data_IF_591208934505
#
_entry.id   IF_591208934505
#
_cell.length_a   1.000
_cell.length_b   1.000
_cell.length_c   1.000
_cell.angle_alpha   90.00
_cell.angle_beta   90.00
_cell.angle_gamma   90.00
#
_symmetry.space_group_name_H-M   'P 1'
#
loop_
_entity.id
_entity.type
_entity.pdbx_description
1 polymer ?
#
# COMPACT_ATOMS: atom_id res chain seq x y z
N UNK A 1 -33.65 15.42 -39.70
CA UNK A 1 -32.22 16.77 -39.26
C UNK A 1 -32.25 17.21 -37.69
N UNK A 2 -33.15 17.64 -37.64
CA UNK A 2 -33.53 17.84 -36.22
C UNK A 2 -33.42 17.52 -34.88
N UNK A 3 -33.89 15.91 -35.40
CA UNK A 3 -33.99 14.78 -34.41
C UNK A 3 -32.66 14.70 -33.86
N UNK A 4 -31.50 14.59 -34.85
CA UNK A 4 -30.45 13.81 -34.65
C UNK A 4 -29.64 14.66 -33.88
N UNK A 5 -30.00 16.08 -33.44
CA UNK A 5 -29.46 17.62 -32.51
C UNK A 5 -30.19 16.97 -31.52
N UNK A 6 -31.40 16.50 -30.99
CA UNK A 6 -32.04 16.24 -29.69
C UNK A 6 -31.29 14.90 -29.22
N UNK A 7 -31.35 13.45 -30.60
CA UNK A 7 -30.47 12.74 -30.20
C UNK A 7 -28.88 13.01 -29.14
N UNK A 8 -28.26 13.54 -30.04
CA UNK A 8 -26.60 13.60 -30.10
C UNK A 8 -26.62 14.60 -28.35
N UNK A 9 -28.08 15.95 -28.24
CA UNK A 9 -28.06 16.62 -27.00
C UNK A 9 -28.00 15.46 -25.76
N UNK A 10 -29.04 14.70 -25.81
CA UNK A 10 -29.71 13.75 -24.69
C UNK A 10 -29.02 13.16 -24.22
N UNK A 11 -28.48 12.82 -25.36
CA UNK A 11 -27.22 11.38 -25.39
C UNK A 11 -25.83 12.05 -24.47
N UNK A 12 -25.50 13.34 -25.06
CA UNK A 12 -24.54 14.53 -24.14
C UNK A 12 -24.26 13.98 -22.84
N UNK A 13 -25.93 14.76 -22.38
CA UNK A 13 -26.05 15.20 -21.15
C UNK A 13 -26.15 13.69 -19.89
N UNK A 14 -27.22 12.82 -20.49
CA UNK A 14 -26.54 11.78 -19.55
C UNK A 14 -24.95 10.79 -19.44
N UNK A 15 -24.72 11.18 -20.75
CA UNK A 15 -23.02 10.61 -20.51
C UNK A 15 -22.37 11.24 -19.37
N UNK A 16 -22.30 13.21 -19.54
CA UNK A 16 -21.77 13.61 -19.10
C UNK A 16 -21.75 13.53 -17.43
N UNK A 17 -23.64 13.01 -17.15
CA UNK A 17 -23.88 12.73 -15.53
C UNK A 17 -23.42 11.67 -15.16
N UNK A 18 -23.45 10.38 -15.97
CA UNK A 18 -23.67 9.17 -15.60
C UNK A 18 -21.88 8.86 -15.04
N UNK A 19 -20.89 9.84 -15.69
CA UNK A 19 -19.70 9.72 -15.64
C UNK A 19 -19.09 10.35 -14.36
N UNK A 20 -19.79 11.52 -13.76
CA UNK A 20 -19.50 12.44 -12.48
C UNK A 20 -19.08 11.61 -11.45
N UNK A 21 -19.02 10.42 -11.49
CA UNK A 21 -19.14 9.63 -9.99
C UNK A 21 -18.66 8.45 -10.38
N UNK A 22 -17.26 8.17 -11.76
CA UNK A 22 -16.83 7.16 -11.81
C UNK A 22 -15.57 6.77 -11.54
N UNK A 23 -15.90 5.98 -10.29
CA UNK A 23 -14.54 5.36 -9.30
C UNK A 23 -14.16 3.83 -9.60
N UNK A 24 -14.71 3.36 -10.99
CA UNK A 24 -14.53 2.11 -11.30
C UNK A 24 -14.04 1.86 -12.68
N UNK A 25 -13.70 1.18 -13.21
CA UNK A 25 -13.73 0.99 -15.53
C UNK A 25 -15.18 0.21 -15.54
N UNK A 26 -15.97 -0.97 -14.90
CA UNK A 26 -17.17 -0.90 -14.57
C UNK A 26 -18.22 0.02 -14.82
N UNK A 27 -17.67 1.38 -13.98
CA UNK A 27 -18.42 2.62 -13.81
C UNK A 27 -18.45 3.42 -15.35
N UNK A 28 -17.45 3.27 -16.07
CA UNK A 28 -17.63 3.70 -17.11
C UNK A 28 -18.60 2.37 -18.54
N UNK A 29 -18.31 1.17 -18.07
CA UNK A 29 -19.32 0.36 -19.17
C UNK A 29 -20.66 0.70 -18.59
N UNK A 30 -21.02 0.66 -17.16
CA UNK A 30 -22.55 0.95 -16.91
C UNK A 30 -22.89 2.30 -16.91
N UNK A 31 -22.50 3.31 -17.53
CA UNK A 31 -22.74 4.51 -17.99
C UNK A 31 -22.86 4.33 -19.52
N UNK A 32 -21.94 3.62 -20.17
CA UNK A 32 -21.99 3.53 -21.63
C UNK A 32 -23.31 2.27 -21.86
N UNK A 33 -23.74 1.86 -21.18
CA UNK A 33 -25.11 0.81 -20.77
C UNK A 33 -26.45 2.04 -20.80
N UNK A 34 -26.47 2.73 -20.08
CA UNK A 34 -27.35 3.52 -19.13
C UNK A 34 -27.66 5.08 -20.36
N UNK A 35 -26.36 5.06 -21.23
CA UNK A 35 -26.71 6.61 -22.68
C UNK A 35 -27.15 5.03 -23.50
N UNK A 36 -26.81 3.88 -23.70
CA UNK A 36 -27.64 3.31 -24.41
C UNK A 36 -29.03 2.65 -24.33
N UNK A 37 -29.42 2.80 -23.37
CA UNK A 37 -30.56 2.94 -22.74
C UNK A 37 -31.44 3.70 -23.41
N UNK A 38 -30.80 4.91 -22.75
CA UNK A 38 -31.54 6.40 -23.43
C UNK A 38 -32.07 6.44 -24.67
N UNK A 39 -30.60 6.71 -25.72
CA UNK A 39 -30.62 6.78 -26.70
C UNK A 39 -31.61 5.51 -27.27
N UNK A 40 -31.68 4.24 -27.22
CA UNK A 40 -32.92 3.45 -27.49
C UNK A 40 -34.17 4.02 -26.99
N UNK A 41 -34.57 4.58 -26.27
CA UNK A 41 -35.99 5.24 -25.71
C UNK A 41 -35.78 6.33 -26.85
N UNK A 42 -35.01 7.52 -27.21
CA UNK A 42 -35.07 8.51 -28.33
C UNK A 42 -35.12 7.93 -29.60
N UNK A 43 -34.89 6.78 -30.06
CA UNK A 43 -34.78 5.97 -31.06
C UNK A 43 -36.35 5.35 -31.42
N UNK A 44 -36.47 5.04 -30.37
CA UNK A 44 -38.13 4.88 -30.62
C UNK A 44 -38.82 5.82 -30.95
N UNK A 45 -39.12 6.67 -29.79
CA UNK A 45 -40.09 7.67 -29.58
C UNK A 45 -40.01 8.31 -31.23
N UNK A 46 -38.47 8.82 -31.89
CA UNK A 46 -38.50 9.44 -33.38
C UNK A 46 -39.02 8.38 -34.34
N UNK A 47 -38.75 7.28 -34.34
CA UNK A 47 -39.21 5.94 -35.05
C UNK A 47 -40.93 5.63 -35.29
N UNK A 48 -41.40 6.05 -33.91
CA UNK A 48 -42.76 6.33 -33.52
C UNK A 48 -43.56 7.21 -34.38
N UNK A 49 -42.83 8.52 -34.27
CA UNK A 49 -43.03 9.71 -34.62
C UNK A 49 -43.04 9.55 -36.17
N UNK A 50 -41.90 8.83 -36.54
CA UNK A 50 -41.90 9.27 -38.28
C UNK A 50 -42.37 7.69 -39.09
N UNK A 51 -43.11 6.90 -38.08
CA UNK A 51 -44.08 5.89 -38.59
C UNK A 51 -43.11 4.83 -39.06
N UNK A 52 -42.15 4.70 -38.67
CA UNK A 52 -40.35 3.95 -39.54
C UNK A 52 -40.62 2.68 -38.60
N UNK A 53 -41.52 2.34 -37.07
CA UNK A 53 -41.11 1.87 -36.44
C UNK A 53 -41.41 -0.13 -37.07
N UNK A 54 -42.41 -0.16 -37.50
CA UNK A 54 -42.45 -1.33 -37.86
C UNK A 54 -42.20 -1.58 -39.59
N UNK A 55 -41.03 -0.60 -40.11
CA UNK A 55 -40.40 -0.49 -41.58
C UNK A 55 -39.12 -1.57 -40.83
N UNK A 56 -38.42 -1.99 -42.08
CA UNK A 56 -36.94 -2.32 -41.76
C UNK A 56 -36.09 -1.61 -41.34
N UNK A 57 -36.30 -0.30 -41.26
CA UNK A 57 -35.86 0.64 -40.44
C UNK A 57 -35.69 0.81 -39.29
N UNK A 58 -36.42 0.22 -38.40
CA UNK A 58 -37.18 0.52 -37.30
C UNK A 58 -35.77 -0.64 -36.10
N UNK A 59 -36.07 -2.01 -36.44
CA UNK A 59 -35.22 -2.76 -36.08
C UNK A 59 -33.61 -2.47 -36.09
N UNK A 60 -33.02 -1.64 -37.33
CA UNK A 60 -31.84 -1.75 -37.58
C UNK A 60 -31.44 -0.41 -36.59
N UNK A 61 -32.17 0.76 -36.30
CA UNK A 61 -31.81 2.13 -36.12
C UNK A 61 -31.70 1.29 -34.69
N UNK A 62 -32.61 0.68 -33.77
CA UNK A 62 -32.18 0.29 -32.49
C UNK A 62 -30.98 -0.40 -32.23
N UNK A 63 -31.06 -1.69 -33.40
CA UNK A 63 -29.65 -2.15 -33.17
C UNK A 63 -27.99 -1.33 -33.60
N UNK A 64 -28.31 -0.22 -34.12
CA UNK A 64 -27.18 0.83 -34.12
C UNK A 64 -27.40 1.84 -32.98
N UNK A 65 -28.15 1.86 -32.19
CA UNK A 65 -28.54 2.56 -31.02
C UNK A 65 -27.46 1.81 -29.64
N UNK A 66 -27.94 0.47 -29.53
CA UNK A 66 -27.52 -0.46 -28.85
C UNK A 66 -25.61 -0.54 -29.07
N UNK A 67 -25.43 -0.68 -29.89
CA UNK A 67 -23.85 -0.72 -30.51
C UNK A 67 -23.31 0.86 -30.60
N UNK A 68 -24.23 1.98 -30.72
CA UNK A 68 -23.38 2.95 -30.25
C UNK A 68 -23.08 3.31 -28.71
N UNK A 69 -23.76 2.96 -27.73
CA UNK A 69 -23.76 2.89 -26.28
C UNK A 69 -22.44 2.54 -26.26
N UNK A 70 -22.37 1.34 -26.87
CA UNK A 70 -21.30 0.15 -26.19
C UNK A 70 -19.68 0.93 -26.82
N UNK A 71 -19.71 0.96 -28.42
CA UNK A 71 -18.91 1.98 -29.09
C UNK A 71 -18.51 3.06 -28.41
N UNK A 72 -19.24 3.80 -27.88
CA UNK A 72 -18.94 5.01 -27.24
C UNK A 72 -18.44 5.28 -26.11
N UNK A 73 -18.37 4.18 -25.24
CA UNK A 73 -17.92 3.59 -23.84
C UNK A 73 -16.42 3.40 -24.10
N UNK A 74 -16.93 2.26 -25.03
CA UNK A 74 -14.83 1.90 -25.24
C UNK A 74 -14.25 2.87 -25.77
N UNK A 75 -14.80 3.58 -27.42
CA UNK A 75 -14.09 5.01 -27.32
C UNK A 75 -13.71 5.90 -26.18
N UNK A 76 -14.49 6.57 -25.69
CA UNK A 76 -14.23 7.03 -23.94
C UNK A 76 -13.49 6.49 -23.26
N UNK A 77 -12.91 5.11 -22.52
CA UNK A 77 -12.26 4.40 -21.88
C UNK A 77 -11.19 4.76 -22.53
N UNK A 78 -10.60 4.74 -24.02
CA UNK A 78 -9.40 4.57 -24.43
C UNK A 78 -8.72 5.90 -24.43
N UNK A 79 -9.83 7.05 -25.20
CA UNK A 79 -9.42 8.15 -25.17
C UNK A 79 -9.22 8.85 -23.65
N UNK A 80 -9.91 8.34 -22.79
CA UNK A 80 -9.46 9.00 -21.12
C UNK A 80 -7.96 8.47 -21.04
N UNK A 81 -7.63 7.31 -21.41
CA UNK A 81 -6.13 6.32 -21.08
C UNK A 81 -4.69 7.45 -22.11
N UNK A 82 -5.54 7.90 -23.37
CA UNK A 82 -4.54 8.47 -24.22
C UNK A 82 -4.04 10.07 -23.53
N UNK A 83 -5.74 10.67 -22.92
CA UNK A 83 -5.36 12.23 -22.53
C UNK A 83 -4.96 12.26 -21.27
N UNK A 84 -4.82 11.20 -20.46
CA UNK A 84 -4.39 11.18 -18.84
C UNK A 84 -2.71 11.39 -19.07
N UNK A 85 -1.86 10.72 -20.20
CA UNK A 85 -0.58 10.92 -20.12
C UNK A 85 0.06 11.87 -20.42
N UNK A 86 -0.50 13.00 -21.49
CA UNK A 86 0.02 14.49 -21.56
C UNK A 86 -0.46 15.30 -20.60
N UNK A 87 -1.50 15.34 -20.01
CA UNK A 87 -2.30 16.18 -19.05
C UNK A 87 -1.55 15.88 -17.69
N UNK A 88 -1.24 15.37 -17.06
CA UNK A 88 -0.27 14.51 -16.03
C UNK A 88 -1.58 14.28 -14.98
N UNK A 89 -3.10 13.86 -15.08
CA UNK A 89 -3.59 13.56 -14.31
C UNK A 89 -4.05 12.92 -13.71
N UNK A 90 -4.10 12.44 -12.73
CA UNK A 90 -4.36 11.07 -11.62
C UNK A 90 -5.63 11.37 -11.38
N UNK A 91 -6.18 9.89 -12.37
CA UNK A 91 -7.10 9.49 -12.28
C UNK A 91 -7.65 8.59 -11.57
N UNK A 92 -8.73 7.92 -10.82
CA UNK A 92 -8.94 6.71 -10.27
C UNK A 92 -8.54 5.91 -11.03
N UNK A 93 -8.67 5.31 -12.26
CA UNK A 93 -8.31 4.41 -12.56
C UNK A 93 -6.54 4.14 -12.81
N UNK A 94 -5.70 5.25 -12.91
CA UNK A 94 -4.50 5.32 -12.22
C UNK A 94 -3.90 4.73 -11.07
N UNK A 95 -4.76 5.22 -9.81
CA UNK A 95 -4.53 4.83 -8.36
C UNK A 95 -5.12 3.31 -8.71
N UNK A 96 -6.10 2.78 -9.14
CA UNK A 96 -6.28 1.03 -8.89
C UNK A 96 -5.33 0.53 -9.62
N UNK A 97 -4.92 0.94 -10.88
CA UNK A 97 -3.37 -0.16 -11.17
C UNK A 97 -2.49 0.10 -10.45
N UNK A 98 -1.85 1.29 -9.53
CA UNK A 98 -1.14 1.57 -8.56
C UNK A 98 -0.74 0.95 -7.51
N UNK A 99 -2.75 0.29 -7.15
CA UNK A 99 -3.12 -0.44 -6.03
C UNK A 99 -2.64 -1.66 -6.16
N UNK A 100 -2.17 -2.56 -7.22
CA UNK A 100 -2.13 -3.49 -7.94
C UNK A 100 -0.43 -3.90 -7.13
N UNK A 101 -0.41 -4.99 -6.61
CA UNK A 101 0.83 -5.34 -5.57
C UNK A 101 2.19 -5.69 -6.22
N UNK A 102 1.20 -6.34 -7.70
CA UNK A 102 2.26 -6.84 -8.23
C UNK A 102 3.17 -5.62 -9.03
N UNK A 103 2.83 -4.57 -9.07
CA UNK A 103 3.65 -3.50 -10.09
C UNK A 103 5.08 -3.81 -9.70
N UNK A 104 5.76 -3.29 -10.83
CA UNK A 104 7.50 -4.29 -10.72
C UNK A 104 8.31 -3.95 -9.44
N UNK A 105 7.98 -2.63 -9.13
CA UNK A 105 8.69 -1.88 -7.95
C UNK A 105 8.51 -2.05 -6.71
N UNK A 106 7.02 -2.78 -6.43
CA UNK A 106 6.52 -3.23 -4.95
C UNK A 106 6.94 -4.47 -4.61
N UNK A 107 7.05 -5.40 -6.06
CA UNK A 107 7.44 -6.45 -5.84
C UNK A 107 9.20 -6.57 -5.69
N UNK A 108 9.85 -5.55 -5.95
CA UNK A 108 11.56 -5.37 -5.61
C UNK A 108 11.49 -4.79 -4.32
N UNK A 109 10.48 -3.98 -3.75
CA UNK A 109 10.46 -3.62 -2.39
C UNK A 109 10.44 -4.98 -1.55
N UNK A 110 8.65 -5.71 -1.97
CA UNK A 110 8.95 -6.96 -1.11
C UNK A 110 9.93 -8.21 -1.23
N UNK A 111 10.74 -8.37 -2.26
CA UNK A 111 11.70 -9.14 -2.05
C UNK A 111 13.12 -8.35 -1.28
N UNK A 112 13.18 -7.27 -1.24
CA UNK A 112 14.78 -6.69 -1.23
C UNK A 112 14.61 -6.50 0.55
N UNK A 113 12.94 -5.68 1.12
CA UNK A 113 12.99 -5.17 2.02
C UNK A 113 11.47 -5.40 2.90
N UNK A 114 11.72 -6.51 3.01
CA UNK A 114 10.55 -7.40 3.28
C UNK A 114 9.56 -6.24 4.68
N UNK A 115 10.69 -5.93 5.45
CA UNK A 115 10.18 -5.14 6.51
C UNK A 115 9.67 -4.07 6.17
N UNK A 116 10.15 -3.14 5.77
CA UNK A 116 9.03 -1.66 4.85
C UNK A 116 8.53 -1.98 4.03
N UNK A 117 8.17 -3.00 3.25
CA UNK A 117 6.95 -3.40 2.23
C UNK A 117 5.98 -3.48 3.44
N UNK A 118 6.30 -4.16 4.29
CA UNK A 118 4.80 -4.94 5.55
C UNK A 118 4.64 -3.09 6.33
N UNK A 119 5.42 -2.54 6.91
CA UNK A 119 5.46 -1.14 7.42
C UNK A 119 4.30 -0.59 6.55
N UNK A 120 4.93 -0.19 4.89
CA UNK A 120 4.40 0.69 4.55
C UNK A 120 2.72 0.09 4.39
N UNK A 121 2.22 -1.16 4.56
CA UNK A 121 1.22 -1.79 4.09
C UNK A 121 0.10 -1.45 5.47
N UNK A 122 0.92 -1.39 6.85
CA UNK A 122 0.19 -0.90 7.59
C UNK A 122 -0.30 0.10 7.53
N UNK A 123 0.96 1.25 7.43
CA UNK A 123 0.97 3.25 6.73
C UNK A 123 -0.36 2.84 6.22
N UNK A 124 -0.54 2.03 5.28
CA UNK A 124 -1.78 2.66 4.28
C UNK A 124 -3.09 2.00 5.06
N UNK A 125 -2.85 1.43 6.02
CA UNK A 125 -4.16 0.95 6.22
C UNK A 125 -4.69 1.99 6.96
N UNK A 126 -4.22 2.81 7.56
CA UNK A 126 -3.91 3.72 8.94
C UNK A 126 -4.77 4.52 8.32
N UNK A 127 -3.62 5.10 7.03
CA UNK A 127 -3.59 6.46 6.85
C UNK A 127 -4.91 6.45 5.96
N UNK A 128 -5.12 5.15 4.79
CA UNK A 128 -6.89 5.34 4.25
C UNK A 128 -7.98 5.43 5.43
N UNK A 129 -7.65 4.58 6.25
CA UNK A 129 -9.05 4.85 7.73
C UNK A 129 -9.02 6.12 8.40
N UNK A 130 -7.66 7.04 8.15
CA UNK A 130 -7.76 8.65 8.59
C UNK A 130 -8.27 9.80 7.52
N UNK A 131 -7.71 8.78 6.43
CA UNK A 131 -8.28 10.06 5.18
C UNK A 131 -9.94 9.97 4.93
N UNK A 132 -10.60 8.97 5.05
CA UNK A 132 -11.98 8.54 5.12
C UNK A 132 -12.75 9.20 6.02
N UNK A 133 -12.10 9.26 7.40
CA UNK A 133 -12.89 9.99 8.63
C UNK A 133 -13.21 11.61 8.27
N UNK A 134 -11.70 12.00 7.49
CA UNK A 134 -11.87 13.34 7.34
C UNK A 134 -12.03 13.84 6.46
N UNK A 135 -12.92 13.20 5.07
CA UNK A 135 -13.33 12.76 3.65
C UNK A 135 -12.74 13.62 2.86
N UNK A 136 -11.49 12.76 3.08
CA UNK A 136 -10.67 13.15 1.69
C UNK A 136 -10.66 11.69 1.16
N UNK A 137 -9.61 12.05 -0.55
CA UNK A 137 -9.37 10.86 -1.10
C UNK A 137 -8.75 9.40 -0.22
N UNK A 138 -9.50 8.26 0.41
CA UNK A 138 -9.03 7.31 0.89
C UNK A 138 -7.89 6.51 -0.15
N UNK A 139 -8.41 5.99 -1.57
CA UNK A 139 -7.67 5.51 -2.21
C UNK A 139 -6.80 6.02 -2.90
N UNK A 140 -6.24 7.65 -2.87
CA UNK A 140 -5.04 8.23 -3.26
C UNK A 140 -4.17 7.80 -2.02
N UNK A 141 -4.39 8.24 -0.58
CA UNK A 141 -4.06 8.04 0.51
C UNK A 141 -3.00 6.65 0.80
N UNK A 142 -3.86 5.51 0.02
CA UNK A 142 -3.71 4.07 0.30
C UNK A 142 -2.37 3.80 -0.70
N UNK A 143 -2.84 4.14 -2.00
CA UNK A 143 -2.03 3.91 -2.95
C UNK A 143 -0.46 5.00 -2.59
N UNK A 144 -0.24 6.09 -2.19
CA UNK A 144 0.91 7.03 -1.93
C UNK A 144 1.44 6.46 -0.43
N UNK A 145 1.00 5.65 0.78
CA UNK A 145 1.22 5.03 1.61
C UNK A 145 2.03 3.82 1.31
N UNK A 146 1.62 3.10 -0.24
CA UNK A 146 2.59 2.05 -0.44
C UNK A 146 4.13 2.39 -1.03
N UNK A 147 3.74 3.70 -1.39
CA UNK A 147 4.95 4.35 -2.32
C UNK A 147 5.66 5.01 -1.35
N UNK A 148 5.39 5.43 -0.04
CA UNK A 148 6.28 6.17 0.48
C UNK A 148 7.72 6.20 0.90
N UNK A 149 8.05 4.57 1.44
CA UNK A 149 9.45 4.45 1.32
C UNK A 149 9.93 3.53 0.60
N UNK A 150 9.80 3.54 -0.68
CA UNK A 150 10.39 2.72 -1.29
C UNK A 150 11.92 2.68 -1.99
N UNK A 151 12.54 4.16 -1.50
CA UNK A 151 13.38 5.14 -1.71
C UNK A 151 14.39 3.82 -0.41
N UNK A 152 14.27 3.04 0.38
CA UNK A 152 14.68 1.92 1.23
C UNK A 152 15.11 1.11 0.00
N UNK A 153 15.02 0.66 -0.98
CA UNK A 153 15.04 -0.69 -1.58
C UNK A 153 16.31 -0.65 -2.08
N UNK A 154 17.16 1.02 -1.74
CA UNK A 154 18.52 1.20 -2.40
C UNK A 154 19.89 0.09 -0.73
N UNK A 155 19.53 0.36 -0.13
CA UNK A 155 20.14 0.68 1.66
C UNK A 155 19.37 -0.27 2.35
N UNK A 156 18.56 -1.50 2.12
CA UNK A 156 17.50 -2.00 3.26
C UNK A 156 17.79 -2.04 4.00
N UNK A 157 19.19 -2.70 4.83
CA UNK A 157 20.03 -2.83 5.70
C UNK A 157 20.46 -2.04 6.59
N UNK A 158 19.84 -1.26 6.52
CA UNK A 158 20.23 -0.07 7.42
C UNK A 158 18.99 0.32 7.61
N UNK A 159 17.66 -0.17 7.44
CA UNK A 159 16.68 0.01 8.43
C UNK A 159 16.14 -1.15 9.20
N UNK A 160 15.98 -0.78 10.59
CA UNK A 160 15.93 -1.50 11.77
C UNK A 160 15.04 -2.59 11.06
N UNK A 161 13.41 -1.90 10.29
CA UNK A 161 12.20 -3.12 9.59
C UNK A 161 12.96 -4.32 9.14
N UNK A 162 14.10 -4.09 8.30
CA UNK A 162 14.85 -5.45 6.98
C UNK A 162 15.84 -5.77 8.39
N UNK A 163 16.20 -5.85 9.51
CA UNK A 163 17.38 -6.31 10.13
C UNK A 163 16.66 -7.25 11.00
N UNK A 164 16.81 -8.37 10.71
CA UNK A 164 15.70 -9.54 11.26
C UNK A 164 17.26 -10.04 12.26
N UNK A 165 17.72 -9.29 13.05
CA UNK A 165 18.09 -9.87 13.96
C UNK A 165 20.43 -10.16 13.46
N UNK A 166 20.22 -9.11 12.62
CA UNK A 166 21.47 -8.75 12.17
C UNK A 166 21.90 -8.08 12.67
N UNK A 167 23.54 -7.57 12.23
CA UNK A 167 24.28 -6.22 13.28
C UNK A 167 23.83 -5.71 12.66
N UNK A 168 23.76 -4.55 13.74
CA UNK A 168 22.61 -3.06 13.27
C UNK A 168 24.20 -2.39 12.63
N UNK A 169 24.21 -2.06 11.23
CA UNK A 169 25.21 -1.29 10.43
C UNK A 169 25.37 0.51 10.68
N UNK A 170 24.44 0.96 11.43
CA UNK A 170 24.88 2.18 12.33
C UNK A 170 25.67 1.88 13.61
N UNK A 171 25.83 0.91 14.01
CA UNK A 171 27.09 0.85 14.95
C UNK A 171 28.39 1.08 14.57
N UNK A 172 29.15 0.85 13.55
CA UNK A 172 30.45 1.01 12.99
C UNK A 172 30.42 2.43 12.29
N UNK A 173 29.53 3.19 12.21
CA UNK A 173 29.02 4.26 11.49
C UNK A 173 28.97 5.32 12.82
N UNK A 174 29.92 6.90 12.49
CA UNK A 174 29.29 8.27 12.99
C UNK A 174 27.75 8.60 12.87
N UNK A 175 27.21 9.25 13.89
CA UNK A 175 25.83 9.32 13.99
C UNK A 175 25.73 9.99 13.05
N UNK A 176 26.32 11.72 12.08
CA UNK A 176 25.74 12.17 10.95
C UNK A 176 26.17 11.14 9.51
N UNK A 177 27.10 10.38 9.42
CA UNK A 177 26.25 9.36 8.58
C UNK A 177 25.90 8.30 8.56
N UNK A 178 25.23 8.16 9.70
CA UNK A 178 23.72 6.99 9.84
C UNK A 178 22.57 8.17 9.25
N UNK A 179 22.44 9.62 10.02
CA UNK A 179 21.46 10.30 9.31
C UNK A 179 21.57 10.64 8.28
N UNK A 180 22.58 10.85 7.76
CA UNK A 180 22.74 11.13 6.01
C UNK A 180 21.94 9.75 5.30
N UNK A 181 22.53 8.61 5.44
CA UNK A 181 21.73 7.30 4.86
C UNK A 181 20.74 7.35 5.37
N UNK A 182 20.00 7.73 6.36
CA UNK A 182 18.50 7.25 6.71
C UNK A 182 17.97 8.72 5.81
N UNK A 183 18.57 9.59 5.82
CA UNK A 183 17.73 10.77 5.27
C UNK A 183 17.60 11.09 3.75
N UNK A 184 18.75 10.05 3.42
CA UNK A 184 18.70 9.98 1.78
C UNK A 184 17.62 8.70 1.31
N UNK A 185 16.48 7.94 1.86
CA UNK A 185 16.18 7.12 1.36
C UNK A 185 14.42 8.37 0.51
N UNK A 186 14.69 9.30 1.48
CA UNK A 186 13.83 10.32 0.78
C UNK A 186 13.84 10.71 -1.04
N UNK A 187 15.23 10.93 -1.04
CA UNK A 187 15.66 11.57 -2.18
C UNK A 187 15.04 10.31 -3.20
N UNK A 188 16.11 9.57 -2.60
CA UNK A 188 15.87 8.07 -3.58
C UNK A 188 14.91 7.16 -3.96
N UNK A 189 14.08 7.82 -3.08
CA UNK A 189 12.35 6.96 -3.65
C UNK A 189 11.64 8.11 -4.44
N UNK A 190 12.32 9.53 -4.39
CA UNK A 190 11.83 10.48 -5.33
C UNK A 190 12.03 9.58 -6.86
N UNK A 191 13.80 9.65 -6.63
CA UNK A 191 14.42 9.49 -8.24
C UNK A 191 13.48 8.11 -8.76
N UNK A 192 13.66 6.84 -7.73
CA UNK A 192 13.16 5.69 -8.20
C UNK A 192 11.67 5.68 -8.62
N UNK A 193 10.52 6.89 -8.11
CA UNK A 193 9.38 7.18 -8.34
C UNK A 193 8.87 8.02 -9.75
N UNK A 194 10.22 8.82 -9.83
CA UNK A 194 10.03 9.41 -10.86
C UNK A 194 10.61 8.47 -12.37
N UNK A 195 11.63 7.37 -12.29
CA UNK A 195 11.73 6.40 -13.50
C UNK A 195 10.88 5.69 -13.52
N UNK A 196 10.04 5.02 -12.63
CA UNK A 196 8.57 4.42 -12.88
C UNK A 196 7.81 5.34 -13.25
N UNK A 197 7.92 6.21 -13.31
CA UNK A 197 6.59 7.02 -14.06
C UNK A 197 5.71 7.19 -12.70
N UNK A 198 5.90 7.41 -11.33
CA UNK A 198 4.71 7.76 -10.62
C UNK A 198 3.86 9.17 -11.16
N UNK A 199 2.75 9.14 -10.19
CA UNK A 199 2.20 10.42 -10.80
C UNK A 199 2.53 11.24 -9.39
N UNK A 200 2.74 12.80 -9.99
CA UNK A 200 3.15 13.87 -9.22
C UNK A 200 2.83 13.91 -7.95
N UNK A 201 1.74 13.50 -7.31
CA UNK A 201 0.81 13.34 -6.01
C UNK A 201 1.61 12.91 -5.36
N UNK A 202 2.05 11.16 -5.88
CA UNK A 202 2.85 9.99 -4.89
C UNK A 202 3.82 10.48 -4.97
N UNK A 203 5.08 11.27 -5.90
CA UNK A 203 5.86 12.12 -5.69
C UNK A 203 6.30 12.84 -5.07
N UNK A 204 5.50 13.90 -4.70
CA UNK A 204 5.37 14.87 -3.76
C UNK A 204 5.47 14.34 -2.43
N UNK A 205 3.98 12.98 -2.24
CA UNK A 205 4.45 12.17 -0.96
C UNK A 205 5.55 11.79 -0.76
N UNK A 206 6.21 11.21 -0.93
CA UNK A 206 7.09 10.26 -0.67
C UNK A 206 8.36 12.20 -0.70
N UNK A 207 8.47 12.76 -1.41
CA UNK A 207 9.11 13.78 -1.03
C UNK A 207 8.59 14.67 0.57
N UNK A 208 7.63 14.56 1.23
CA UNK A 208 6.86 15.40 1.95
C UNK A 208 7.02 14.63 3.37
N UNK A 209 6.77 13.25 3.17
CA UNK A 209 6.48 11.95 4.57
C UNK A 209 7.14 12.15 5.77
N UNK A 210 8.13 12.89 5.51
CA UNK A 210 9.34 13.37 6.87
C UNK A 210 9.06 14.63 7.41
N UNK A 211 8.60 15.55 6.31
CA UNK A 211 8.99 16.77 6.40
C UNK A 211 10.26 17.32 6.72
N UNK A 212 10.67 17.97 7.84
CA UNK A 212 11.87 18.90 8.42
C UNK A 212 12.23 18.03 9.65
N UNK A 213 11.57 17.17 10.20
CA UNK A 213 11.74 15.95 10.84
C UNK A 213 13.03 16.18 11.37
N UNK A 214 13.35 15.80 13.04
CA UNK A 214 15.10 15.23 13.09
C UNK A 214 15.31 14.19 13.71
N UNK A 215 15.43 13.17 12.53
CA UNK A 215 16.86 12.42 13.24
C UNK A 215 17.03 11.89 14.67
N UNK A 216 16.11 11.91 15.93
CA UNK A 216 16.34 12.27 17.16
C UNK A 216 17.76 11.54 17.88
N UNK A 217 17.33 10.27 17.20
CA UNK A 217 18.45 9.10 17.91
C UNK A 217 19.85 9.50 18.00
N UNK A 218 20.42 9.71 16.34
CA UNK A 218 21.74 9.96 15.84
C UNK A 218 21.61 11.53 16.29
N UNK A 219 20.99 12.51 16.46
CA UNK A 219 21.43 13.92 16.80
C UNK A 219 21.50 13.43 18.35
N UNK A 220 20.37 12.91 19.38
CA UNK A 220 21.40 12.59 20.44
C UNK A 220 22.43 11.87 20.88
N UNK A 221 22.57 10.84 20.26
CA UNK A 221 24.12 10.11 19.93
C UNK A 221 25.33 10.57 19.86
N UNK A 222 25.30 11.94 18.78
CA UNK A 222 26.07 13.01 18.16
C UNK A 222 26.33 13.91 19.46
N UNK A 223 25.22 14.13 20.33
CA UNK A 223 25.56 15.28 21.22
C UNK A 223 26.52 14.73 22.13
N UNK A 224 25.60 13.26 22.53
CA UNK A 224 26.59 12.55 23.57
C UNK A 224 28.01 12.13 23.38
N UNK A 225 28.47 11.95 22.23
CA UNK A 225 30.04 11.68 22.10
C UNK A 225 30.30 13.45 21.59
N UNK A 226 29.66 14.22 21.47
CA UNK A 226 30.64 16.10 21.27
C UNK A 226 31.67 16.01 21.86
N UNK A 227 33.11 16.41 21.28
CA UNK A 227 33.97 16.30 22.20
C UNK A 227 33.88 18.27 22.37
N UNK A 228 33.92 18.89 23.36
CA UNK A 228 33.24 20.32 23.42
C UNK A 228 34.67 21.48 22.95
N UNK A 229 36.07 21.05 22.52
CA UNK A 229 36.81 21.28 22.05
C UNK A 229 36.78 21.47 20.43
N UNK A 230 35.19 21.05 20.10
CA UNK A 230 35.03 20.95 18.68
C UNK A 230 34.09 22.15 17.97
N UNK A 231 33.78 22.30 17.50
CA UNK A 231 32.23 23.31 16.76
C UNK A 231 30.91 22.87 17.60
N UNK A 232 30.22 23.03 17.72
CA UNK A 232 28.31 22.73 18.24
C UNK A 232 28.31 21.74 17.25
N UNK A 233 27.51 20.43 17.29
CA UNK A 233 26.41 19.69 16.54
C UNK A 233 25.75 20.45 15.94
N UNK A 234 25.68 20.62 14.51
CA UNK A 234 24.90 21.02 13.64
C UNK A 234 23.73 20.43 13.90
N UNK A 235 21.89 20.98 14.07
CA UNK A 235 21.41 20.54 14.03
C UNK A 235 20.48 20.16 12.38
N UNK A 236 21.49 20.97 11.56
CA UNK A 236 20.77 20.92 10.24
C UNK A 236 21.08 19.09 9.76
N UNK A 237 22.55 18.78 9.80
CA UNK A 237 22.60 17.37 9.28
C UNK A 237 21.81 16.63 9.88
N UNK A 238 21.31 16.49 10.87
CA UNK A 238 20.59 15.66 11.51
C UNK A 238 19.00 15.50 10.70
N UNK A 239 18.28 17.11 10.03
CA UNK A 239 16.96 17.04 9.68
C UNK A 239 16.97 16.53 8.49
N UNK A 240 15.65 16.18 8.11
CA UNK A 240 15.49 15.42 6.54
C UNK A 240 15.25 17.41 5.97
N UNK A 241 15.46 17.22 4.83
CA UNK A 241 15.40 18.53 3.81
C UNK A 241 14.01 19.24 3.44
N UNK A 242 13.08 18.27 4.03
CA UNK A 242 11.67 18.50 3.81
C UNK A 242 10.78 18.82 2.07
N UNK A 243 10.23 19.30 1.47
CA UNK A 243 9.49 20.31 2.35
C UNK A 243 8.65 19.67 3.32
N UNK A 244 8.27 20.69 4.02
CA UNK A 244 6.90 20.12 5.29
C UNK A 244 6.04 19.85 4.12
N UNK A 245 5.04 18.85 4.97
CA UNK A 245 3.69 18.07 4.43
C UNK A 245 3.05 19.77 3.36
N UNK A 246 2.87 19.63 2.11
CA UNK A 246 1.91 20.56 1.29
C UNK A 246 0.21 20.32 1.33
N UNK A 247 0.18 18.83 1.83
CA UNK A 247 -1.27 18.57 1.50
C UNK A 247 -1.92 18.12 2.68
N UNK A 248 -3.04 17.91 2.92
CA UNK A 248 -3.46 16.72 4.52
C UNK A 248 -3.24 15.44 4.24
N UNK A 249 -3.29 14.91 2.72
CA UNK A 249 -2.62 13.91 2.86
C UNK A 249 -1.58 13.37 3.01
N UNK A 250 -0.18 14.24 2.42
CA UNK A 250 1.25 13.84 2.97
C UNK A 250 0.92 13.80 4.10
N UNK A 251 0.10 14.91 5.33
CA UNK A 251 -0.08 14.96 6.87
C UNK A 251 -0.40 14.10 7.53
N UNK A 252 -1.12 13.08 6.82
CA UNK A 252 -1.40 11.63 7.27
C UNK A 252 -0.75 10.84 7.30
N UNK A 253 -0.04 10.69 6.50
CA UNK A 253 0.85 9.90 5.98
C UNK A 253 2.21 9.67 6.57
N UNK A 254 2.55 11.46 6.99
CA UNK A 254 3.15 11.58 8.25
C UNK A 254 3.38 11.09 9.19
N UNK A 255 1.95 11.29 9.90
CA UNK A 255 1.55 11.06 11.57
C UNK A 255 1.18 9.59 11.26
N UNK A 256 0.53 8.91 10.52
CA UNK A 256 0.81 7.21 10.47
C UNK A 256 2.12 6.50 10.17
N UNK A 257 2.85 7.07 9.54
CA UNK A 257 4.07 6.45 9.78
C UNK A 257 4.75 6.61 11.05
N UNK A 258 4.66 7.70 11.81
CA UNK A 258 5.22 8.03 12.86
C UNK A 258 4.97 7.06 14.03
N UNK A 259 3.47 6.65 13.80
CA UNK A 259 2.44 6.34 14.71
C UNK A 259 2.67 4.93 14.64
N UNK A 260 2.72 4.52 13.44
CA UNK A 260 3.04 2.71 13.95
C UNK A 260 4.51 2.54 13.69
N UNK A 261 5.32 3.36 13.42
CA UNK A 261 6.91 3.10 14.03
C UNK A 261 6.59 2.84 15.52
N UNK A 262 6.33 3.76 16.08
CA UNK A 262 6.55 4.20 17.43
C UNK A 262 5.21 3.01 18.25
N UNK A 263 4.55 2.22 17.32
CA UNK A 263 3.52 1.08 17.99
C UNK A 263 4.15 -0.20 17.82
N UNK A 264 5.57 -0.33 17.45
CA UNK A 264 5.75 -1.69 17.06
C UNK A 264 6.72 -1.72 18.49
N UNK A 265 7.03 -0.78 19.39
CA UNK A 265 7.81 -0.66 20.74
C UNK A 265 6.97 -1.00 21.58
N UNK A 266 5.71 -1.14 21.34
CA UNK A 266 4.94 -1.04 22.78
C UNK A 266 4.79 -2.18 23.54
N UNK A 267 5.40 -2.56 24.31
CA UNK A 267 4.92 -4.15 25.49
C UNK A 267 3.58 -4.24 25.75
N UNK A 268 2.77 -5.14 25.81
CA UNK A 268 1.67 -5.03 26.13
C UNK A 268 0.49 -3.72 25.75
N UNK A 269 0.09 -3.86 23.94
CA UNK A 269 -0.73 -2.96 23.69
C UNK A 269 -2.12 -3.29 23.73
N UNK A 270 -2.67 -2.72 25.32
CA UNK A 270 -3.47 -1.83 25.81
C UNK A 270 -4.13 -0.75 25.20
N UNK A 271 -5.45 -1.19 24.88
CA UNK A 271 -6.32 -0.01 24.24
C UNK A 271 -5.68 1.55 24.72
N UNK A 272 -5.74 1.56 26.07
CA UNK A 272 -5.10 3.01 26.39
C UNK A 272 -3.92 3.25 26.94
N UNK A 273 -3.29 2.48 26.16
CA UNK A 273 -1.29 2.90 25.83
C UNK A 273 -1.44 2.74 24.68
N UNK A 274 -1.92 2.32 23.78
CA UNK A 274 -2.60 2.43 22.40
C UNK A 274 -2.82 4.43 22.08
N UNK A 275 -4.00 4.61 22.67
CA UNK A 275 -4.50 6.10 22.50
C UNK A 275 -3.56 7.05 23.05
N UNK A 276 -2.77 6.39 24.04
CA UNK A 276 -2.04 7.56 24.65
C UNK A 276 -0.32 7.97 23.73
N UNK A 277 -0.25 6.66 23.31
CA UNK A 277 0.70 6.60 22.22
C UNK A 277 0.48 7.71 20.96
N UNK A 278 -0.52 7.21 20.32
CA UNK A 278 -1.40 7.92 19.32
C UNK A 278 -1.11 9.33 19.32
N UNK A 279 -2.02 9.91 20.75
CA UNK A 279 -2.07 11.04 21.32
C UNK A 279 -0.77 11.88 21.13
N UNK A 280 0.13 11.46 21.96
CA UNK A 280 1.58 12.01 21.88
C UNK A 280 2.20 11.80 21.22
N UNK A 281 2.67 11.44 19.72
CA UNK A 281 2.98 11.25 18.70
C UNK A 281 2.47 12.29 17.90
N UNK A 282 0.80 12.88 17.84
CA UNK A 282 0.29 13.48 16.54
C UNK A 282 0.53 14.90 17.53
N UNK A 283 0.59 15.04 19.02
CA UNK A 283 0.49 16.11 19.61
C UNK A 283 2.21 16.86 19.24
N UNK A 284 2.84 15.57 19.31
CA UNK A 284 4.72 16.36 19.30
C UNK A 284 5.18 16.83 17.59
N UNK A 285 4.41 15.69 16.76
CA UNK A 285 4.71 16.31 15.24
C UNK A 285 3.93 17.79 15.25
N UNK A 286 2.64 18.15 15.74
CA UNK A 286 1.85 19.37 16.02
C UNK A 286 2.93 20.57 16.72
N UNK A 287 3.39 20.47 17.45
CA UNK A 287 4.34 20.94 18.51
C UNK A 287 5.32 21.47 18.18
N UNK A 288 6.21 20.74 16.94
CA UNK A 288 7.16 20.45 16.23
C UNK A 288 6.77 21.47 14.60
N UNK A 289 6.10 22.18 14.21
CA UNK A 289 5.57 23.02 13.60
C UNK A 289 5.40 21.83 12.09
N UNK A 290 5.12 21.10 12.16
CA UNK A 290 5.19 20.33 10.96
C UNK A 290 3.89 20.05 9.69
N UNK A 291 3.14 20.90 10.31
CA UNK A 291 1.51 20.85 9.93
C UNK A 291 1.40 22.42 9.51
N UNK A 292 2.33 22.96 9.99
CA UNK A 292 1.79 24.20 9.21
C UNK A 292 1.50 24.72 7.78
N UNK A 293 2.23 23.93 6.91
CA UNK A 293 2.26 24.16 5.42
C UNK A 293 0.94 23.58 4.61
N UNK A 294 0.29 22.76 5.51
CA UNK A 294 -1.12 22.24 5.54
C UNK A 294 -2.50 22.08 5.65
N UNK A 295 -3.45 22.31 5.78
CA UNK A 295 -5.00 22.88 5.77
C UNK A 295 -5.47 21.84 6.91
N UNK A 296 -4.89 21.18 7.67
CA UNK A 296 -5.08 20.22 8.79
C UNK A 296 -5.52 20.75 10.02
N UNK A 297 -6.99 20.49 10.55
CA UNK A 297 -7.83 21.55 11.49
C UNK A 297 -7.45 20.72 12.66
N UNK A 298 -7.73 20.95 14.00
CA UNK A 298 -7.37 20.46 14.77
C UNK A 298 -8.89 19.34 15.16
N UNK A 299 -9.96 19.79 14.59
CA UNK A 299 -11.32 18.65 14.19
C UNK A 299 -10.86 17.51 13.42
N UNK A 300 -9.52 17.87 12.68
CA UNK A 300 -9.21 16.59 11.45
C UNK A 300 -8.23 16.18 12.19
N UNK A 301 -7.53 16.37 13.49
CA UNK A 301 -6.45 15.63 13.96
C UNK A 301 -7.02 14.85 14.98
N UNK A 302 -7.98 15.28 15.90
CA UNK A 302 -8.79 14.89 17.07
C UNK A 302 -9.49 12.85 15.79
N UNK A 303 -10.16 13.63 14.72
CA UNK A 303 -10.67 12.68 13.48
C UNK A 303 -9.70 11.03 13.44
N UNK A 304 -8.27 11.98 13.03
CA UNK A 304 -7.37 11.19 12.68
C UNK A 304 -6.74 10.23 14.27
N UNK A 305 -6.64 10.84 15.23
CA UNK A 305 -6.16 9.89 16.28
C UNK A 305 -6.98 9.00 16.46
N UNK A 306 -8.33 9.41 16.37
CA UNK A 306 -9.31 8.66 17.06
C UNK A 306 -9.57 7.25 16.09
N UNK A 307 -9.19 7.26 14.69
CA UNK A 307 -8.89 6.46 13.16
C UNK A 307 -7.82 5.61 13.76
N UNK A 308 -7.03 6.37 13.76
CA UNK A 308 -5.47 5.24 13.98
C UNK A 308 -5.66 4.42 15.24
N UNK A 309 -6.05 5.40 16.29
CA UNK A 309 -6.49 4.28 17.88
C UNK A 309 -7.20 2.85 17.09
N UNK A 310 -8.31 2.97 16.63
CA UNK A 310 -9.37 2.05 16.06
C UNK A 310 -8.38 1.18 15.56
N UNK A 311 -7.97 1.40 14.55
CA UNK A 311 -6.73 0.55 13.46
C UNK A 311 -6.12 -0.11 14.41
N UNK A 312 -4.88 0.47 14.87
CA UNK A 312 -4.52 0.21 16.04
C UNK A 312 -4.60 -1.17 16.69
N UNK A 313 -5.58 -0.77 17.32
CA UNK A 313 -6.73 -1.56 18.38
C UNK A 313 -6.69 -3.10 17.69
N UNK A 314 -7.10 -2.87 16.52
CA UNK A 314 -7.65 -4.01 15.93
C UNK A 314 -6.53 -5.27 15.38
N UNK A 315 -5.89 -4.46 15.02
CA UNK A 315 -4.05 -4.51 14.45
C UNK A 315 -3.72 -5.54 15.63
N UNK A 316 -3.91 -5.01 16.78
CA UNK A 316 -3.04 -5.87 18.18
C UNK A 316 -3.80 -6.40 19.10
N UNK A 317 -5.11 -6.28 19.13
CA UNK A 317 -6.25 -7.44 19.55
C UNK A 317 -6.09 -8.87 18.81
N UNK A 318 -5.49 -9.27 17.91
CA UNK A 318 -5.30 -10.27 17.76
C UNK A 318 -3.98 -11.32 18.72
N UNK A 319 -3.14 -10.24 19.27
CA UNK A 319 -1.79 -10.31 19.58
C UNK A 319 -1.92 -10.80 21.49
N UNK A 320 -3.51 -10.66 21.97
CA UNK A 320 -3.51 -11.50 23.25
C UNK A 320 -3.27 -12.71 23.23
N UNK A 321 -2.54 -13.47 23.19
CA UNK A 321 -2.41 -14.91 23.40
C UNK A 321 -3.85 -15.02 24.70
N UNK A 322 -4.53 -15.99 24.11
CA UNK A 322 -6.05 -16.72 24.58
C UNK A 322 -5.16 -17.90 25.67
N UNK A 323 -4.85 -17.40 27.50
CA UNK A 323 -4.81 -18.13 28.32
C UNK A 323 -5.46 -19.36 28.19
N UNK A 324 -4.79 -20.78 27.39
CA UNK A 324 -5.47 -21.96 27.45
C UNK A 324 -5.72 -22.82 25.81
N UNK A 325 -5.28 -21.83 24.50
CA UNK A 325 -5.48 -22.83 23.61
C UNK A 325 -3.81 -23.06 23.29
N UNK A 326 -3.02 -24.38 23.80
CA UNK A 326 -1.90 -25.03 23.23
C UNK A 326 -2.71 -24.80 22.09
N UNK A 327 -1.89 -23.81 21.01
CA UNK A 327 -1.42 -24.58 19.75
C UNK A 327 -0.95 -25.59 19.49
N UNK A 328 -1.55 -26.39 19.49
CA UNK A 328 -0.68 -27.88 18.74
C UNK A 328 0.15 -27.89 17.88
N UNK A 329 1.10 -28.21 17.74
CA UNK A 329 1.98 -28.32 17.30
C UNK A 329 1.78 -28.67 16.02
N UNK A 330 1.82 -27.85 14.32
CA UNK A 330 1.39 -28.14 13.05
C UNK A 330 2.24 -27.82 12.78
N UNK A 331 4.16 -28.19 12.97
CA UNK A 331 5.48 -27.88 12.52
C UNK A 331 6.62 -28.47 13.23
N UNK A 332 6.63 -29.23 14.23
CA UNK A 332 7.62 -30.31 14.50
C UNK A 332 7.41 -31.75 13.77
N UNK A 333 8.22 -31.75 12.36
CA UNK A 333 8.43 -33.40 11.59
C UNK A 333 9.50 -33.69 12.79
N UNK A 334 8.64 -34.52 14.23
CA UNK A 334 9.47 -35.69 14.09
C UNK A 334 10.59 -36.46 13.87
N UNK A 335 11.68 -35.80 14.06
CA UNK A 335 12.93 -36.66 13.79
C UNK A 335 13.62 -37.93 14.84
N UNK A 336 12.47 -37.99 15.83
CA UNK A 336 12.41 -39.77 16.64
C UNK A 336 11.53 -40.54 16.20
N UNK A 337 10.72 -40.53 14.85
CA UNK A 337 9.80 -41.11 14.72
C UNK A 337 10.40 -41.97 13.28
N UNK A 338 12.08 -41.24 12.87
CA UNK A 338 12.27 -42.23 11.95
C UNK A 338 13.59 -42.84 12.03
N UNK A 339 14.03 -42.23 13.22
CA UNK A 339 15.51 -43.46 13.86
C UNK A 339 14.54 -44.87 14.51
N UNK A 340 13.26 -44.64 15.05
CA UNK A 340 12.74 -45.75 15.18
C UNK A 340 12.14 -46.94 14.34
N UNK A 341 11.82 -46.45 12.76
CA UNK A 341 11.39 -47.10 11.98
C UNK A 341 12.38 -47.24 11.15
N UNK A 342 13.47 -46.62 11.03
CA UNK A 342 14.91 -47.50 10.46
C UNK A 342 15.64 -48.19 11.10
N UNK A 343 15.86 -47.99 12.84
CA UNK A 343 16.71 -49.39 13.47
C UNK A 343 15.44 -50.93 13.00
N UNK A 344 14.53 -50.59 13.31
CA UNK A 344 12.87 -51.81 13.30
C UNK A 344 13.40 -52.35 11.73
N UNK A 345 13.87 -51.47 10.98
CA UNK A 345 14.09 -52.14 9.68
C UNK A 345 15.40 -52.68 9.29
N UNK A 346 16.67 -52.08 10.02
CA UNK A 346 17.82 -52.41 10.20
C UNK A 346 17.59 -54.06 10.71
N UNK A 347 17.03 -53.70 12.49
CA UNK A 347 16.72 -55.03 12.61
C UNK A 347 16.05 -56.49 12.15
N UNK A 348 14.97 -56.07 11.24
CA UNK A 348 14.59 -56.73 10.21
C UNK A 348 15.08 -57.97 8.81
N UNK A 349 16.31 -56.64 8.75
CA UNK A 349 17.39 -56.99 7.49
C UNK A 349 18.65 -57.66 8.40
N UNK A 350 18.27 -57.34 9.49
CA UNK A 350 20.02 -58.56 10.20
C UNK A 350 19.21 -60.04 10.74
N UNK A 351 18.26 -60.03 11.31
CA UNK A 351 17.56 -61.45 11.21
C UNK A 351 17.08 -62.35 9.99
N UNK A 352 17.22 -61.32 8.48
CA UNK A 352 16.97 -62.51 7.61
C UNK A 352 18.38 -62.65 7.00
N UNK A 353 18.99 -62.27 7.27
CA UNK A 353 20.49 -62.09 7.23
C UNK A 353 21.35 -63.24 7.86
N UNK A 354 20.94 -63.64 9.18
CA UNK A 354 21.15 -64.48 9.98
C UNK A 354 20.40 -66.35 10.16
N UNK A 355 19.10 -65.76 9.35
CA UNK A 355 18.12 -67.24 8.88
C UNK A 355 18.61 -67.26 7.93
N UNK A 356 19.30 -66.58 6.66
CA UNK A 356 20.45 -66.91 5.39
C UNK A 356 21.66 -67.73 5.59
N UNK A 357 22.37 -67.33 6.74
CA UNK A 357 23.93 -67.40 6.88
C UNK A 357 23.39 -69.09 7.67
N UNK A 358 22.40 -69.67 8.38
CA UNK A 358 22.35 -71.07 9.12
C UNK A 358 21.72 -71.50 8.24
N UNK A 359 21.62 -71.86 7.10
CA UNK A 359 21.13 -72.32 6.12
C UNK A 359 21.93 -72.54 5.19
N UNK A 360 23.57 -72.86 5.48
CA UNK A 360 24.87 -72.77 4.18
C UNK A 360 26.03 -72.85 5.03
N UNK A 361 26.02 -73.71 6.07
CA UNK A 361 27.00 -74.63 6.57
C UNK A 361 27.26 -75.40 7.46
N UNK A 362 26.05 -77.06 6.23
CA UNK A 362 25.99 -78.12 7.20
C UNK A 362 26.86 -78.94 5.95
N UNK A 363 27.80 -78.90 5.38
CA UNK A 363 28.44 -79.76 4.94
C UNK A 363 29.83 -79.35 4.56
N UNK A 364 30.73 -80.20 5.34
CA UNK A 364 31.48 -81.69 4.95
C UNK A 364 32.58 -81.12 4.90
N UNK A 365 34.02 -81.32 6.25
CA UNK A 365 34.79 -82.44 6.05
C UNK A 365 35.76 -82.42 4.66
N UNK A 366 37.08 -81.66 5.28
CA UNK A 366 38.65 -82.73 4.96
C UNK A 366 39.44 -81.47 5.25
#
# INVERSE_FOLDING_TARGET
EQFYVIFSFIGGIVAAFSVIQCKKRSALQRAGLFVGLINILIIIAINFYNATIFTVKGPLDIAFGIAGGFIASTIAAGLLSLLEAPFKITTNFKLLELLDLNQPILRQLFVVAPGTYHHSMVVSTLSESAAGAVKLNPLLTRVAAYYHDIGKINKPEYFIENQMGSVNRHDRLAPSMSSLILISHVKDGVELAKEHRLPKEIIDIIHQHHGTRITTFFYKKALDCHNPALPPVNEMDFRYHGPKPQTKIAAIIMLADAVEAASRLLIEPTPSRISNLVEKIVKDIFIDEQLNECDLTLKDLRAITESFTKVLAGIFHHRIDYPGMKVSDYGEADEDTDKKQTEKDKGKLREIKRIGQKGSQGAGTY
#
